data_IF_816962266516
#
_entry.id   IF_816962266516
#
_cell.length_a   1.000
_cell.length_b   1.000
_cell.length_c   1.000
_cell.angle_alpha   90.00
_cell.angle_beta   90.00
_cell.angle_gamma   90.00
#
_symmetry.space_group_name_H-M   'P 1'
#
loop_
_entity.id
_entity.type
_entity.pdbx_description
1 polymer ?
#
# COMPACT_ATOMS: atom_id res chain seq x y z
N UNK A 1 28.97 -14.02 -5.59
CA UNK A 1 28.64 -14.41 -4.32
C UNK A 1 27.35 -13.10 -3.87
N UNK A 2 26.02 -13.45 -4.01
CA UNK A 2 24.81 -12.53 -4.20
C UNK A 2 24.67 -11.57 -2.73
N UNK A 3 24.37 -10.22 -3.49
CA UNK A 3 23.91 -9.48 -2.16
C UNK A 3 22.72 -9.26 -1.71
N UNK A 4 21.77 -10.05 -1.91
CA UNK A 4 20.76 -10.64 -1.60
C UNK A 4 20.47 -11.86 -0.44
N UNK A 5 21.51 -12.71 -0.16
CA UNK A 5 21.49 -12.83 0.64
C UNK A 5 21.76 -12.27 2.12
N UNK A 6 23.04 -11.54 2.15
CA UNK A 6 23.06 -10.54 2.96
C UNK A 6 22.00 -9.78 3.71
N UNK A 7 21.31 -9.15 2.55
CA UNK A 7 19.83 -8.10 3.19
C UNK A 7 18.82 -8.62 3.48
N UNK A 8 18.31 -10.21 3.08
CA UNK A 8 16.84 -11.15 3.16
C UNK A 8 17.56 -11.83 4.79
N UNK A 9 18.84 -11.60 5.41
CA UNK A 9 19.46 -11.80 6.70
C UNK A 9 19.48 -10.96 7.53
N UNK A 10 19.85 -9.68 7.14
CA UNK A 10 19.61 -8.48 8.20
C UNK A 10 18.01 -8.08 8.49
N UNK A 11 17.26 -8.19 7.36
CA UNK A 11 15.76 -7.90 7.67
C UNK A 11 15.33 -8.70 8.58
N UNK A 12 15.44 -10.08 8.06
CA UNK A 12 15.41 -11.42 9.15
C UNK A 12 15.78 -11.31 10.96
N UNK A 13 16.89 -10.47 10.71
CA UNK A 13 17.84 -10.18 12.00
C UNK A 13 17.33 -8.81 12.72
N UNK A 14 17.06 -8.01 12.00
CA UNK A 14 16.00 -6.76 12.47
C UNK A 14 14.48 -7.35 12.71
N UNK A 15 13.65 -8.29 12.33
CA UNK A 15 12.46 -8.69 12.55
C UNK A 15 12.61 -9.74 13.54
N UNK A 16 13.57 -10.39 13.97
CA UNK A 16 13.95 -10.91 15.29
C UNK A 16 14.27 -10.08 16.18
N UNK A 17 14.86 -9.06 15.95
CA UNK A 17 15.16 -8.02 17.59
C UNK A 17 14.20 -6.97 17.61
N UNK A 18 13.32 -6.86 16.60
CA UNK A 18 11.98 -6.42 17.15
C UNK A 18 10.86 -6.97 17.37
N UNK A 19 10.80 -8.22 16.98
CA UNK A 19 10.14 -9.64 17.56
C UNK A 19 10.40 -9.78 18.77
N UNK A 20 12.01 -9.78 19.40
CA UNK A 20 12.66 -10.07 21.03
C UNK A 20 12.29 -8.86 21.43
N UNK A 21 12.07 -7.69 21.17
CA UNK A 21 11.82 -6.53 22.02
C UNK A 21 10.32 -6.51 21.95
N UNK A 22 9.38 -7.46 22.29
CA UNK A 22 7.98 -7.30 22.24
C UNK A 22 7.42 -6.75 23.98
N UNK A 23 8.36 -6.39 24.62
CA UNK A 23 7.50 -6.19 25.94
C UNK A 23 7.55 -4.72 26.87
N UNK A 24 8.02 -3.75 25.62
CA UNK A 24 8.25 -2.64 26.15
C UNK A 24 8.14 -1.18 25.39
N UNK A 25 6.99 -1.88 24.82
CA UNK A 25 6.15 0.30 23.78
C UNK A 25 4.68 -0.09 24.09
N UNK A 26 3.87 0.49 24.59
CA UNK A 26 2.88 1.31 25.13
C UNK A 26 2.22 2.00 23.69
N UNK A 27 0.99 1.13 23.12
CA UNK A 27 1.03 1.75 22.03
C UNK A 27 -0.83 2.14 22.64
N UNK A 28 -1.15 3.60 21.61
CA UNK A 28 -0.62 3.68 20.18
C UNK A 28 0.65 5.07 20.53
N UNK A 29 1.41 4.95 19.69
CA UNK A 29 2.39 5.97 19.82
C UNK A 29 2.52 6.86 18.22
N UNK A 30 2.56 7.98 18.83
CA UNK A 30 2.99 9.26 17.57
C UNK A 30 4.26 9.21 16.86
N UNK A 31 4.25 9.26 15.44
CA UNK A 31 5.50 9.57 14.69
C UNK A 31 5.30 10.23 13.68
N UNK A 32 6.17 11.19 13.92
CA UNK A 32 6.64 12.26 12.93
C UNK A 32 7.65 12.19 12.18
N UNK A 33 7.75 12.47 10.88
CA UNK A 33 8.23 11.83 9.66
C UNK A 33 8.93 13.40 8.98
N UNK A 34 9.90 13.63 8.93
CA UNK A 34 10.48 14.46 8.02
C UNK A 34 10.24 14.31 6.76
N UNK A 35 9.76 15.45 6.31
CA UNK A 35 9.83 15.25 4.55
C UNK A 35 10.22 16.92 3.73
N UNK A 36 10.09 16.93 2.93
CA UNK A 36 10.83 18.36 1.71
C UNK A 36 9.13 19.19 2.16
N UNK A 37 8.21 18.22 2.28
CA UNK A 37 6.48 19.10 2.55
C UNK A 37 6.65 19.64 3.69
N UNK A 38 7.68 19.46 4.85
CA UNK A 38 6.79 19.59 6.28
C UNK A 38 6.83 17.97 7.15
N UNK A 39 6.32 17.95 8.23
CA UNK A 39 6.25 16.93 9.01
C UNK A 39 5.07 16.56 8.70
N UNK A 40 4.73 15.09 8.47
CA UNK A 40 3.93 14.11 8.34
C UNK A 40 3.75 13.44 9.63
N UNK A 41 2.74 13.64 9.88
CA UNK A 41 1.93 12.64 11.64
C UNK A 41 1.46 11.39 11.28
N UNK A 42 1.43 10.75 11.76
CA UNK A 42 0.86 9.70 11.63
C UNK A 42 0.64 8.59 12.94
N UNK A 43 0.01 7.81 13.36
CA UNK A 43 -0.41 7.04 14.64
C UNK A 43 0.04 5.64 14.53
N UNK A 44 0.96 4.99 15.26
CA UNK A 44 0.85 3.47 15.29
C UNK A 44 0.52 2.88 16.33
N UNK A 45 -0.37 1.86 16.16
CA UNK A 45 -1.25 0.73 17.38
C UNK A 45 -0.31 -0.29 17.61
N UNK A 46 0.25 -0.63 16.43
CA UNK A 46 1.09 -1.76 17.01
C UNK A 46 2.16 -1.79 16.35
N UNK A 47 3.08 -2.60 16.83
CA UNK A 47 4.52 -2.62 16.62
C UNK A 47 4.82 -3.12 14.74
N UNK A 48 4.48 -3.87 14.52
CA UNK A 48 3.89 -3.93 12.89
C UNK A 48 3.90 -2.50 11.99
N UNK A 49 2.95 -1.54 12.97
CA UNK A 49 2.26 -0.23 12.51
C UNK A 49 3.55 0.50 12.29
N UNK A 50 4.15 0.36 13.62
CA UNK A 50 5.62 1.15 14.14
C UNK A 50 6.10 1.27 13.07
N UNK A 51 6.45 -0.28 12.72
CA UNK A 51 7.88 -0.79 11.78
C UNK A 51 7.53 -0.01 10.07
N UNK A 52 5.63 -0.63 9.97
CA UNK A 52 5.61 0.19 8.66
C UNK A 52 6.22 1.61 8.50
N UNK A 53 5.74 2.32 9.55
CA UNK A 53 5.72 3.89 9.13
C UNK A 53 6.73 4.64 9.95
N UNK A 54 7.54 4.20 11.53
CA UNK A 54 8.65 4.76 11.87
C UNK A 54 10.00 3.84 10.95
N UNK A 55 10.09 3.00 10.26
CA UNK A 55 10.93 2.09 9.99
C UNK A 55 10.62 2.64 8.00
N UNK A 56 9.74 2.64 7.85
CA UNK A 56 9.21 3.03 6.51
C UNK A 56 8.81 1.28 5.77
N UNK A 57 8.91 0.20 6.52
CA UNK A 57 8.67 -0.77 6.40
C UNK A 57 9.68 -1.65 5.58
N UNK A 58 10.95 -0.91 5.83
CA UNK A 58 12.70 -1.26 5.23
C UNK A 58 12.41 -0.52 3.63
N UNK A 59 11.49 0.58 3.19
CA UNK A 59 11.56 0.53 2.09
C UNK A 59 11.45 1.91 1.69
N UNK A 60 12.03 2.65 2.18
CA UNK A 60 12.66 4.25 2.70
C UNK A 60 13.37 4.71 1.38
N UNK A 61 13.91 3.71 0.49
CA UNK A 61 14.88 3.95 -0.73
C UNK A 61 13.22 4.40 -1.95
N UNK A 62 12.47 3.28 -2.07
CA UNK A 62 10.84 3.28 -2.66
C UNK A 62 10.36 4.16 -2.40
N UNK A 63 9.90 4.73 -0.93
CA UNK A 63 9.24 6.03 -0.72
C UNK A 63 10.28 7.41 -1.13
N UNK A 64 11.46 7.46 -1.38
CA UNK A 64 11.88 8.35 -1.49
C UNK A 64 12.31 8.40 -2.78
N UNK A 65 12.14 7.29 -3.96
CA UNK A 65 11.95 7.66 -5.08
C UNK A 65 10.80 8.25 -5.82
N UNK A 66 9.65 7.50 -5.25
CA UNK A 66 8.45 7.46 -5.66
C UNK A 66 7.75 9.20 -5.51
N UNK A 67 8.52 9.25 -4.21
CA UNK A 67 8.02 10.94 -3.73
C UNK A 67 8.35 12.13 -5.17
N UNK A 68 9.88 11.73 -4.83
CA UNK A 68 10.63 12.63 -6.02
C UNK A 68 10.07 12.55 -7.12
N UNK A 69 9.05 11.88 -7.73
CA UNK A 69 9.14 12.11 -9.15
C UNK A 69 7.41 12.31 -9.07
N UNK A 70 6.71 12.96 -8.10
CA UNK A 70 5.14 12.93 -7.86
C UNK A 70 5.84 14.72 -8.55
N UNK A 71 4.44 15.04 -9.15
CA UNK A 71 4.22 16.39 -9.47
C UNK A 71 2.64 16.88 -8.41
N UNK A 72 2.63 18.45 -8.74
CA UNK A 72 1.72 18.97 -7.75
C UNK A 72 0.66 18.77 -8.37
N UNK A 73 0.33 18.63 -9.41
CA UNK A 73 -1.36 18.11 -10.06
C UNK A 73 -1.94 17.04 -10.61
N UNK A 74 -0.64 16.13 -9.68
CA UNK A 74 -1.20 14.64 -10.20
C UNK A 74 -2.42 13.92 -9.21
N UNK A 75 -2.74 13.09 -10.07
CA UNK A 75 -4.00 12.02 -10.21
C UNK A 75 -3.11 10.49 -9.52
N UNK A 76 -2.69 10.49 -8.16
CA UNK A 76 -2.36 9.31 -7.86
C UNK A 76 -3.01 8.05 -7.52
N UNK A 77 -2.88 6.91 -8.10
CA UNK A 77 -3.55 5.64 -7.39
C UNK A 77 -2.38 5.15 -7.03
N UNK A 78 -2.93 4.90 -5.09
CA UNK A 78 -2.46 4.29 -4.11
C UNK A 78 -2.82 2.83 -3.89
N UNK A 79 -2.53 1.84 -5.05
CA UNK A 79 -3.09 0.49 -4.91
C UNK A 79 -2.41 -0.28 -3.62
N UNK A 80 -3.51 -0.85 -2.72
CA UNK A 80 -2.48 -1.02 -1.33
C UNK A 80 -1.82 -0.51 -0.30
N UNK A 81 -2.91 0.29 -0.37
CA UNK A 81 -2.89 1.72 0.75
C UNK A 81 -2.34 1.42 1.85
N UNK A 82 -2.59 0.59 2.52
CA UNK A 82 -2.40 0.16 3.97
C UNK A 82 -2.73 0.95 4.68
N UNK A 83 -1.69 1.28 6.00
CA UNK A 83 -1.97 2.30 7.27
C UNK A 83 -1.65 3.23 6.91
N UNK A 84 -1.29 4.01 5.64
CA UNK A 84 -1.33 5.10 4.99
C UNK A 84 0.20 5.82 4.50
N UNK A 85 1.20 5.53 4.55
CA UNK A 85 2.38 5.60 4.49
C UNK A 85 3.13 6.31 3.50
N UNK A 86 2.26 5.34 2.25
CA UNK A 86 2.48 6.14 0.55
C UNK A 86 1.49 7.30 0.33
N UNK A 87 0.39 6.98 1.09
CA UNK A 87 -1.10 7.63 0.46
C UNK A 87 -0.96 9.11 1.32
N UNK A 88 -0.52 9.77 2.41
CA UNK A 88 -0.09 10.64 3.09
C UNK A 88 1.23 11.13 2.61
N UNK A 89 1.82 10.73 2.40
CA UNK A 89 3.46 11.67 1.49
C UNK A 89 2.69 11.73 -0.04
N UNK A 90 2.06 11.24 -0.61
CA UNK A 90 1.70 11.59 -2.38
C UNK A 90 0.65 12.55 -1.86
N UNK A 91 -0.26 12.12 -1.24
CA UNK A 91 -1.42 13.81 -1.04
C UNK A 91 -0.61 15.32 -0.31
N UNK A 92 0.48 15.10 0.69
CA UNK A 92 1.21 16.39 0.87
C UNK A 92 2.52 16.70 -0.44
N UNK A 93 2.20 16.22 -1.42
CA UNK A 93 3.18 16.45 -2.38
C UNK A 93 2.35 17.00 -3.48
N UNK A 94 1.18 15.87 -3.98
CA UNK A 94 0.12 16.33 -5.10
C UNK A 94 -0.93 17.20 -4.16
N UNK A 95 -0.78 18.49 -3.92
CA UNK A 95 -1.47 19.42 -3.91
C UNK A 95 -2.73 19.92 -4.72
N UNK A 96 -2.70 20.24 -5.79
CA UNK A 96 -3.56 20.69 -6.82
C UNK A 96 -4.02 19.25 -7.61
N UNK A 97 -3.58 18.57 -7.01
CA UNK A 97 -4.20 16.97 -7.50
C UNK A 97 -5.29 16.42 -6.44
N UNK A 98 -4.82 14.90 -6.73
CA UNK A 98 -5.82 14.18 -5.69
C UNK A 98 -5.04 12.55 -5.74
N UNK A 99 -5.56 11.89 -4.64
CA UNK A 99 -5.04 10.44 -3.92
C UNK A 99 -6.05 9.59 -4.18
N UNK A 100 -6.42 8.43 -4.70
CA UNK A 100 -7.36 7.57 -4.75
C UNK A 100 -6.62 6.36 -3.91
N UNK A 101 -7.20 5.93 -2.73
CA UNK A 101 -5.76 4.93 -1.67
C UNK A 101 -7.14 3.74 -1.96
N UNK A 102 -6.98 2.13 -2.17
CA UNK A 102 -7.71 1.49 -2.71
C UNK A 102 -7.11 0.43 -0.97
N UNK A 103 -7.99 0.19 -0.45
CA UNK A 103 -7.24 -0.83 1.15
C UNK A 103 -8.65 -1.79 1.59
N UNK A 104 -8.79 -2.72 0.73
CA UNK A 104 -9.83 -3.64 1.19
C UNK A 104 -10.27 -4.11 2.96
N UNK A 105 -8.61 -4.32 3.18
CA UNK A 105 -9.45 -4.72 4.98
C UNK A 105 -9.70 -3.27 5.44
N UNK A 106 -10.77 -3.63 6.70
CA UNK A 106 -11.57 -2.84 7.06
C UNK A 106 -11.34 -1.54 8.36
N UNK A 107 -10.30 -2.40 8.76
CA UNK A 107 -9.56 -2.20 10.18
C UNK A 107 -8.27 -1.15 9.29
N UNK A 108 -7.41 -1.58 9.13
CA UNK A 108 -6.70 -1.01 8.19
C UNK A 108 -7.00 -0.07 7.41
N UNK A 109 -8.31 0.04 6.60
CA UNK A 109 -8.63 1.33 6.06
C UNK A 109 -9.36 2.39 7.35
N UNK A 110 -9.86 2.04 8.24
CA UNK A 110 -9.99 2.91 9.17
C UNK A 110 -8.65 3.53 9.94
N UNK A 111 -7.08 2.69 10.42
CA UNK A 111 -5.94 3.11 10.41
C UNK A 111 -5.32 4.70 9.02
N UNK A 112 -6.00 3.87 8.20
CA UNK A 112 -5.03 4.94 7.14
C UNK A 112 -6.00 5.93 6.66
N UNK A 113 -7.43 5.79 7.02
CA UNK A 113 -7.80 7.07 7.51
C UNK A 113 -7.54 8.16 8.36
N UNK A 114 -7.61 7.44 9.67
CA UNK A 114 -7.20 8.44 10.67
C UNK A 114 -5.58 8.80 10.55
N UNK A 115 -4.80 8.45 9.57
CA UNK A 115 -3.26 8.70 9.88
C UNK A 115 -3.60 10.09 8.52
N UNK A 116 -4.39 9.47 7.84
CA UNK A 116 -4.66 11.12 6.53
C UNK A 116 -5.20 11.97 7.19
N UNK A 117 -6.16 11.93 8.54
CA UNK A 117 -6.83 12.97 9.10
C UNK A 117 -5.74 13.87 9.85
N UNK A 118 -4.64 13.20 10.29
CA UNK A 118 -3.64 13.95 10.78
C UNK A 118 -3.05 14.95 10.17
N UNK A 119 -3.21 14.84 9.23
CA UNK A 119 -2.13 15.78 8.09
C UNK A 119 -3.29 16.79 7.48
N UNK A 120 -3.29 18.00 8.39
CA UNK A 120 -3.84 19.21 8.08
C UNK A 120 -3.20 19.88 6.85
N UNK A 121 -3.54 20.10 4.96
CA UNK A 121 -2.81 20.97 4.48
C UNK A 121 -2.31 19.79 3.34
N UNK A 122 -2.64 18.67 3.31
CA UNK A 122 -2.41 17.48 2.21
C UNK A 122 -3.86 17.73 0.91
N UNK A 123 -3.29 16.78 0.32
CA UNK A 123 -4.56 16.97 -1.11
C UNK A 123 -5.77 16.08 -0.66
N UNK A 124 -6.87 16.53 -1.20
CA UNK A 124 -7.54 15.46 -1.39
C UNK A 124 -7.50 13.76 -1.48
N UNK A 125 -8.27 12.90 -0.41
CA UNK A 125 -8.34 11.40 -0.41
C UNK A 125 -9.48 10.73 -0.78
N UNK A 126 -9.32 10.50 -1.45
CA UNK A 126 -10.60 9.43 -1.70
C UNK A 126 -10.32 7.98 -1.40
N UNK A 127 -11.12 7.43 -0.50
CA UNK A 127 -10.61 5.88 -0.22
C UNK A 127 -12.09 4.95 -0.78
N UNK A 128 -11.33 3.94 -1.09
CA UNK A 128 -11.99 2.64 -1.80
C UNK A 128 -11.74 1.05 -0.76
N UNK A 129 -12.89 0.92 -0.33
CA UNK A 129 -12.56 -0.35 0.55
C UNK A 129 -12.95 -1.13 -0.22
N UNK A 130 -12.24 -1.70 -1.13
CA UNK A 130 -12.37 -2.93 -2.26
C UNK A 130 -10.83 -3.04 -2.98
N UNK A 131 -10.39 -4.42 -3.23
CA UNK A 131 -9.61 -4.89 -4.10
C UNK A 131 -9.25 -4.82 -5.42
N UNK A 132 -8.16 -4.29 -6.00
CA UNK A 132 -7.81 -4.39 -7.64
C UNK A 132 -7.70 -5.65 -8.25
N UNK A 133 -8.49 -5.86 -9.02
CA UNK A 133 -8.24 -7.35 -9.94
C UNK A 133 -8.83 -7.37 -10.90
N UNK A 134 -8.40 -8.39 -11.62
CA UNK A 134 -8.98 -8.36 -13.10
C UNK A 134 -10.83 -8.86 -13.34
N UNK A 135 -11.20 -8.85 -12.41
CA UNK A 135 -12.55 -9.69 -11.95
C UNK A 135 -13.09 -8.68 -10.85
N UNK A 136 -14.88 -8.81 -11.30
CA UNK A 136 -15.61 -7.68 -9.82
C UNK A 136 -16.48 -9.10 -9.37
N UNK A 137 -16.08 -9.68 -7.90
CA UNK A 137 -16.01 -10.55 -7.24
C UNK A 137 -15.72 -10.79 -5.95
N UNK A 138 -16.96 -10.90 -4.76
CA UNK A 138 -16.57 -11.33 -3.50
C UNK A 138 -15.67 -12.19 -3.53
N UNK A 139 -14.51 -11.97 -2.69
CA UNK A 139 -12.97 -13.20 -2.23
C UNK A 139 -12.71 -12.84 -0.90
N UNK A 140 -12.11 -14.39 -0.74
CA UNK A 140 -11.86 -14.06 0.76
C UNK A 140 -10.32 -13.33 0.81
N UNK A 141 -10.33 -12.18 1.54
CA UNK A 141 -9.03 -11.79 1.90
C UNK A 141 -7.92 -12.45 3.28
N UNK A 142 -7.33 -12.99 3.22
CA UNK A 142 -6.55 -13.10 4.25
C UNK A 142 -5.84 -12.30 5.28
N UNK A 143 -6.46 -11.75 6.19
CA UNK A 143 -5.99 -10.92 7.14
C UNK A 143 -5.98 -11.13 8.88
N UNK A 144 -5.22 -10.05 9.45
CA UNK A 144 -4.91 -10.05 11.19
C UNK A 144 -5.42 -8.85 11.32
N UNK A 145 -5.88 -8.01 10.19
CA UNK A 145 -6.73 -6.97 10.41
C UNK A 145 -4.94 -6.08 10.69
N UNK A 146 -5.80 -4.34 11.12
CA UNK A 146 -4.35 -3.50 11.65
C UNK A 146 -3.56 -4.17 12.78
N UNK A 147 -3.81 -5.19 12.84
CA UNK A 147 -2.87 -6.40 14.03
C UNK A 147 -1.99 -7.05 14.23
N UNK A 148 -1.61 -7.24 12.40
CA UNK A 148 -0.63 -8.37 11.38
C UNK A 148 -0.34 -8.21 10.24
N UNK A 149 -0.12 -9.33 9.76
CA UNK A 149 0.85 -9.49 8.46
C UNK A 149 0.11 -8.88 7.81
N UNK A 150 1.19 -8.44 6.22
CA UNK A 150 -0.30 -7.70 5.16
C UNK A 150 -0.73 -8.42 4.62
N UNK A 151 -2.21 -8.19 4.41
CA UNK A 151 -3.04 -9.26 3.76
C UNK A 151 -2.59 -9.48 2.76
N UNK A 152 -3.39 -10.32 2.23
CA UNK A 152 -3.52 -11.29 0.83
C UNK A 152 -4.62 -12.14 0.86
N UNK A 153 -4.57 -11.90 -0.77
CA UNK A 153 -5.53 -13.29 -1.53
C UNK A 153 -4.77 -14.39 -1.92
N UNK A 154 -4.04 -14.61 -1.33
CA UNK A 154 -3.55 -16.34 -1.19
C UNK A 154 -3.30 -16.68 0.08
N UNK A 155 -3.81 -18.10 0.40
CA UNK A 155 -4.03 -18.86 1.42
C UNK A 155 -2.57 -19.36 1.77
N UNK A 156 -1.91 -19.15 3.28
CA UNK A 156 -0.55 -19.05 3.48
C UNK A 156 -0.60 -20.27 4.65
N UNK A 157 -1.38 -21.54 4.66
CA UNK A 157 -1.44 -22.45 5.34
C UNK A 157 -0.29 -23.10 6.52
N UNK A 158 0.76 -22.93 6.06
CA UNK A 158 2.17 -23.79 6.31
C UNK A 158 3.13 -22.70 6.83
N UNK A 159 3.11 -20.87 7.10
CA UNK A 159 3.74 -20.21 7.42
C UNK A 159 3.32 -19.93 9.22
N UNK A 160 4.34 -19.64 10.08
CA UNK A 160 4.28 -19.53 11.33
C UNK A 160 3.65 -17.85 11.48
N UNK A 161 3.87 -17.21 10.67
CA UNK A 161 2.89 -15.87 10.55
C UNK A 161 2.23 -15.58 9.49
N UNK A 162 1.12 -16.59 8.98
CA UNK A 162 -0.06 -16.46 7.98
C UNK A 162 -1.27 -15.81 8.73
N UNK A 163 -1.69 -14.58 7.83
CA UNK A 163 -2.84 -14.10 8.85
C UNK A 163 -3.62 -15.38 8.88
N UNK A 164 -4.52 -15.06 10.43
CA UNK A 164 -5.17 -16.23 10.89
C UNK A 164 -6.76 -15.84 10.74
N UNK A 165 -7.21 -14.31 10.52
CA UNK A 165 -8.68 -14.56 10.38
C UNK A 165 -8.90 -14.40 8.56
N UNK A 166 -10.19 -14.78 8.32
CA UNK A 166 -10.68 -13.94 6.72
C UNK A 166 -11.57 -13.38 6.97
N UNK A 167 -11.97 -12.40 5.63
CA UNK A 167 -12.98 -11.76 5.45
C UNK A 167 -12.91 -12.10 3.86
N UNK A 168 -14.54 -11.65 3.73
CA UNK A 168 -14.84 -10.99 2.39
C UNK A 168 -15.17 -9.94 2.05
N UNK A 169 -14.16 -10.08 1.22
CA UNK A 169 -14.25 -8.49 0.13
C UNK A 169 -14.23 -8.21 -1.09
N UNK A 170 -14.90 -6.67 -1.65
CA UNK A 170 -15.50 -7.27 -3.16
C UNK A 170 -14.03 -6.63 -4.01
N UNK A 171 -13.66 -7.51 -4.79
CA UNK A 171 -12.62 -7.19 -5.93
C UNK A 171 -13.17 -6.20 -6.88
N UNK A 172 -12.50 -5.50 -7.39
CA UNK A 172 -12.88 -4.39 -9.15
C UNK A 172 -11.94 -4.57 -9.94
N UNK A 173 -12.33 -4.30 -10.89
CA UNK A 173 -11.43 -3.62 -12.66
C UNK A 173 -11.29 -2.31 -12.41
N UNK A 174 -9.67 -2.25 -12.23
CA UNK A 174 -9.58 -0.33 -12.25
C UNK A 174 -10.22 -0.32 -14.10
N UNK A 175 -9.94 -0.85 -15.12
CA UNK A 175 -10.44 -0.19 -15.96
C UNK A 175 -12.07 -0.37 -16.56
N UNK A 176 -12.75 -0.99 -15.82
CA UNK A 176 -14.26 -0.86 -15.46
C UNK A 176 -14.88 0.45 -15.23
N UNK A 177 -13.87 0.70 -13.54
CA UNK A 177 -14.32 1.42 -12.72
C UNK A 177 -14.07 2.98 -13.25
N UNK A 178 -13.15 2.94 -14.12
CA UNK A 178 -12.75 4.44 -14.95
C UNK A 178 -13.49 4.41 -16.24
N UNK A 179 -14.22 3.26 -17.03
CA UNK A 179 -15.47 3.21 -18.20
C UNK A 179 -16.71 3.62 -17.68
N UNK A 180 -16.79 2.80 -16.62
CA UNK A 180 -18.18 3.52 -15.57
C UNK A 180 -18.52 5.20 -15.08
N UNK A 181 -17.38 5.87 -15.38
CA UNK A 181 -16.93 7.01 -14.64
C UNK A 181 -16.88 7.61 -13.07
N UNK A 182 -16.72 6.08 -12.52
CA UNK A 182 -16.11 5.76 -10.93
C UNK A 182 -14.95 6.65 -10.83
N UNK A 183 -14.20 6.10 -11.39
CA UNK A 183 -12.85 6.78 -11.37
C UNK A 183 -12.57 7.43 -12.10
N UNK A 184 -11.30 8.91 -12.13
CA UNK A 184 -10.71 9.09 -13.28
C UNK A 184 -9.61 8.65 -13.62
N UNK A 185 -8.92 9.18 -14.59
CA UNK A 185 -7.62 8.33 -14.84
C UNK A 185 -6.12 9.07 -14.37
N UNK A 186 -5.75 8.21 -13.75
CA UNK A 186 -4.79 8.59 -13.10
C UNK A 186 -3.49 9.01 -13.88
N UNK A 187 -2.30 9.59 -12.86
CA UNK A 187 -1.40 10.17 -13.78
C UNK A 187 0.13 9.07 -13.51
N UNK A 188 -0.61 8.62 -11.88
CA UNK A 188 0.43 8.04 -11.11
C UNK A 188 -0.15 6.76 -10.52
N UNK A 189 0.46 5.49 -10.90
CA UNK A 189 -0.10 4.37 -10.55
C UNK A 189 1.00 3.50 -9.70
N UNK A 190 0.49 3.66 -8.12
CA UNK A 190 1.19 2.81 -7.33
C UNK A 190 0.95 1.67 -7.12
N UNK A 191 0.97 0.06 -6.94
CA UNK A 191 0.87 -0.79 -6.86
C UNK A 191 1.25 -1.99 -5.67
N UNK A 192 1.18 -1.88 -5.08
CA UNK A 192 2.24 -2.97 -3.64
C UNK A 192 1.11 -3.74 -2.90
N UNK A 193 0.98 -4.84 -3.28
CA UNK A 193 -0.49 -5.79 -2.66
C UNK A 193 -0.41 -7.35 -2.96
N UNK A 194 1.10 -7.58 -2.59
CA UNK A 194 1.39 -8.64 -1.91
C UNK A 194 1.01 -10.26 -2.52
N UNK A 195 1.46 -10.11 -3.75
CA UNK A 195 0.53 -11.82 -4.75
C UNK A 195 -0.23 -10.86 -5.88
N UNK A 196 -1.49 -10.09 -5.56
CA UNK A 196 -2.43 -9.64 -6.17
C UNK A 196 -1.78 -8.50 -7.60
N UNK A 197 -0.59 -8.40 -7.60
CA UNK A 197 -0.12 -7.36 -8.75
C UNK A 197 -0.22 -7.97 -10.19
N UNK A 198 0.02 -9.13 -10.41
CA UNK A 198 -0.62 -9.45 -12.46
C UNK A 198 -1.94 -9.50 -12.18
N UNK A 199 -2.94 -9.53 -11.23
CA UNK A 199 -4.41 -9.80 -11.74
C UNK A 199 -4.80 -8.24 -11.66
N UNK A 200 -4.18 -7.51 -10.51
CA UNK A 200 -4.76 -5.49 -11.04
C UNK A 200 -3.80 -5.28 -12.37
N UNK A 201 -2.99 -5.36 -12.82
CA UNK A 201 -2.46 -4.73 -13.94
C UNK A 201 -3.18 -5.81 -14.87
N UNK A 202 -3.49 -6.74 -15.06
CA UNK A 202 -4.86 -8.01 -16.22
C UNK A 202 -6.35 -6.64 -15.91
N UNK A 203 -6.73 -6.34 -15.00
CA UNK A 203 -7.75 -5.46 -14.80
C UNK A 203 -7.51 -4.06 -15.12
N UNK A 204 -6.34 -3.47 -15.28
CA UNK A 204 -5.83 -2.15 -16.10
C UNK A 204 -5.32 -1.85 -17.00
N UNK A 205 -5.65 -3.09 -17.55
CA UNK A 205 -4.73 -3.63 -18.86
C UNK A 205 -5.20 -2.32 -20.14
N UNK A 206 -6.24 -1.86 -20.26
CA UNK A 206 -6.50 -0.79 -21.10
C UNK A 206 -6.36 0.44 -21.08
N UNK A 207 -6.33 0.68 -19.52
CA UNK A 207 -5.72 1.89 -19.24
C UNK A 207 -4.29 1.66 -19.20
N UNK A 208 -3.62 1.12 -19.03
CA UNK A 208 -1.86 0.88 -19.23
C UNK A 208 -1.62 1.00 -20.98
N UNK A 209 -2.23 0.21 -21.35
CA UNK A 209 -1.95 0.33 -23.13
C UNK A 209 -2.77 1.50 -23.59
N UNK A 210 -3.36 2.80 -23.13
CA UNK A 210 -3.83 3.77 -23.13
C UNK A 210 -5.11 3.58 -24.51
N UNK A 211 -5.59 2.72 -23.98
CA UNK A 211 -7.09 2.57 -24.89
C UNK A 211 -8.02 3.59 -24.30
N UNK A 212 -7.56 3.69 -22.74
CA UNK A 212 -8.88 4.79 -21.84
C UNK A 212 -8.57 5.93 -22.06
N UNK A 213 -7.39 6.67 -22.75
CA UNK A 213 -7.27 7.57 -23.02
C UNK A 213 -6.00 8.03 -22.88
N UNK A 214 -4.91 9.02 -21.95
CA UNK A 214 -3.81 9.18 -21.22
C UNK A 214 -2.99 8.19 -20.39
N UNK A 215 -2.29 7.61 -20.94
CA UNK A 215 -1.84 6.49 -20.01
C UNK A 215 -1.27 7.11 -18.82
N UNK A 216 -0.95 6.68 -17.54
CA UNK A 216 0.01 6.97 -16.19
C UNK A 216 1.52 7.52 -16.83
N UNK A 217 2.01 8.47 -16.33
CA UNK A 217 3.38 9.19 -16.84
C UNK A 217 4.52 8.39 -15.91
N UNK A 218 3.76 7.57 -14.62
CA UNK A 218 4.68 6.84 -13.45
C UNK A 218 3.45 5.73 -13.28
N UNK A 219 4.48 4.49 -13.21
CA UNK A 219 3.47 3.00 -12.84
C UNK A 219 5.07 2.85 -11.72
N UNK A 220 4.64 2.73 -10.34
CA UNK A 220 5.46 2.20 -9.71
C UNK A 220 4.72 0.77 -8.95
N UNK A 221 5.83 -0.48 -9.30
CA UNK A 221 4.70 -1.42 -8.28
C UNK A 221 6.14 -2.02 -7.66
N UNK A 222 5.80 -3.14 -6.99
CA UNK A 222 6.85 -3.96 -6.27
C UNK A 222 6.47 -5.39 -7.17
N UNK A 223 7.51 -6.04 -7.38
CA UNK A 223 7.85 -7.48 -7.81
C UNK A 223 8.49 -8.41 -6.68
N UNK A 224 7.65 -8.81 -6.38
CA UNK A 224 7.78 -10.03 -5.37
C UNK A 224 8.33 -11.33 -5.64
N UNK A 225 9.72 -11.57 -5.44
CA UNK A 225 10.62 -12.75 -6.16
C UNK A 225 9.94 -14.11 -6.44
N UNK A 226 8.59 -14.56 -5.17
CA UNK A 226 7.66 -15.42 -5.56
C UNK A 226 6.84 -15.79 -6.79
N UNK A 227 6.88 -14.91 -7.50
CA UNK A 227 6.36 -14.64 -8.92
C UNK A 227 7.04 -15.69 -10.12
N UNK A 228 8.53 -15.66 -10.02
CA UNK A 228 8.99 -16.32 -10.93
C UNK A 228 8.94 -18.25 -11.07
N UNK A 229 8.01 -18.58 -10.07
CA UNK A 229 8.24 -19.96 -9.75
C UNK A 229 7.34 -20.89 -10.53
N UNK A 230 6.64 -20.60 -10.97
CA UNK A 230 5.52 -21.20 -11.98
C UNK A 230 5.14 -20.65 -13.40
N UNK A 231 6.39 -20.85 -13.98
CA UNK A 231 5.93 -21.12 -15.84
C UNK A 231 6.50 -22.41 -16.38
#
# INVERSE_FOLDING_TARGET
MSIGSKALSVARRVKRIILGAKDTLSFPIQVNLKTKEGFLKFEAFSSVEHYRIAGYGGEKSFLDKFTSLLKNDDIVFDIGASVGLMTVHAAAYAKEGKVIAFEPDPETMERLKHNVSLNKGVSSVMFLPWAASDRSEDVILFTDGASGCAPTLREQNNRKNAPKTQITVQTKSIDNEILSGNLPLPTVLKIDIEGAEILCLRGAKKLISGQLGKRPRLIFFRVTSRFFTFV
#
